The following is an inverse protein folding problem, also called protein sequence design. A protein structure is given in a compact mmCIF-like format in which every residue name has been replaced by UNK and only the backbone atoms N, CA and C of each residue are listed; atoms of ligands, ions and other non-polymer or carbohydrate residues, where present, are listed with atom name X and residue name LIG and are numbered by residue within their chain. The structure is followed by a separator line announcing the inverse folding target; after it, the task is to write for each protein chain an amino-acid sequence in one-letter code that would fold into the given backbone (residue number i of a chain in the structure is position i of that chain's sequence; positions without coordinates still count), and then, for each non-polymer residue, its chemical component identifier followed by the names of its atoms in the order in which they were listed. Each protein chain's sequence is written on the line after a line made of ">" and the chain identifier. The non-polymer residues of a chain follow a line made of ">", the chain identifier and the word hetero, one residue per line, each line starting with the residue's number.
data_IF_676832015609
#
_entry.id   IF_676832015609
#
_cell.length_a   1.000
_cell.length_b   1.000
_cell.length_c   1.000
_cell.angle_alpha   90.00
_cell.angle_beta   90.00
_cell.angle_gamma   90.00
#
_symmetry.space_group_name_H-M   'P 1'
#
loop_
_entity.id
_entity.type
_entity.pdbx_description
1 polymer ?
#
# COMPACT_ATOMS: atom_id res chain seq x y z
N UNK A 1 21.92 7.86 -7.20
CA UNK A 1 23.02 7.48 -7.65
C UNK A 1 23.63 6.19 -6.65
N UNK A 2 22.73 5.08 -6.27
CA UNK A 2 22.68 3.82 -5.63
C UNK A 2 24.26 2.79 -5.80
N UNK A 3 24.51 3.18 -7.03
CA UNK A 3 25.76 2.38 -7.71
C UNK A 3 26.85 2.11 -7.08
N UNK A 4 27.53 2.34 -6.22
CA UNK A 4 28.72 2.71 -5.38
C UNK A 4 28.72 1.70 -3.97
N UNK A 5 27.30 1.37 -3.34
CA UNK A 5 27.59 0.26 -2.11
C UNK A 5 27.25 -1.10 -2.40
N UNK A 6 28.59 -1.48 -1.81
CA UNK A 6 28.80 -2.81 -2.53
C UNK A 6 27.40 -3.81 -0.93
N UNK A 7 26.32 -4.07 -1.28
CA UNK A 7 25.51 -4.78 -0.41
C UNK A 7 25.54 -5.45 0.55
N UNK A 8 26.86 -6.23 1.18
CA UNK A 8 27.31 -6.44 2.09
C UNK A 8 27.14 -6.19 3.49
N UNK A 9 28.09 -4.80 2.86
CA UNK A 9 28.83 -3.58 3.83
C UNK A 9 27.44 -2.65 3.94
N UNK A 10 26.81 -2.42 3.55
CA UNK A 10 25.58 -1.70 3.46
C UNK A 10 24.66 -2.40 4.42
N UNK A 11 24.18 -3.82 4.72
CA UNK A 11 23.47 -4.40 5.26
C UNK A 11 24.46 -4.60 6.79
N UNK A 12 25.27 -4.58 6.93
CA UNK A 12 26.46 -4.59 7.34
C UNK A 12 26.47 -3.19 8.72
N UNK A 13 26.65 -1.94 7.59
CA UNK A 13 26.29 -1.24 8.36
C UNK A 13 24.75 -0.68 8.82
N UNK A 14 23.94 -1.26 8.44
CA UNK A 14 22.49 -1.01 8.53
C UNK A 14 22.28 -2.08 9.66
N UNK A 15 22.59 -3.36 9.97
CA UNK A 15 22.75 -3.93 11.40
C UNK A 15 23.42 -3.47 12.29
N UNK A 16 24.56 -2.65 12.34
CA UNK A 16 25.15 -2.13 13.19
C UNK A 16 24.66 -0.85 13.70
N UNK A 17 24.15 -0.20 12.86
CA UNK A 17 23.07 1.03 13.38
C UNK A 17 22.25 0.84 14.49
N UNK A 18 21.13 -0.58 13.59
CA UNK A 18 19.68 -0.68 14.37
C UNK A 18 20.36 -1.45 15.59
N UNK A 19 21.67 -1.78 15.53
CA UNK A 19 21.48 -2.50 17.25
C UNK A 19 22.31 -1.38 18.37
N UNK A 20 22.34 0.05 18.13
CA UNK A 20 23.27 0.81 18.75
C UNK A 20 21.75 1.15 19.70
N UNK A 21 21.90 1.77 20.82
CA UNK A 21 20.90 2.36 21.71
C UNK A 21 20.19 3.53 21.25
N UNK A 22 21.57 4.41 20.60
CA UNK A 22 20.99 5.77 19.52
C UNK A 22 19.87 5.87 18.63
N UNK A 23 19.60 4.12 18.14
CA UNK A 23 19.07 3.90 16.66
C UNK A 23 17.53 3.08 17.71
N UNK A 24 17.84 2.56 18.94
CA UNK A 24 16.38 2.43 19.43
C UNK A 24 15.63 3.25 20.17
N UNK A 25 16.35 4.31 20.26
CA UNK A 25 15.56 5.57 21.18
C UNK A 25 15.21 6.91 20.25
N UNK A 26 15.75 6.64 18.84
CA UNK A 26 15.84 7.96 17.83
C UNK A 26 14.32 7.65 17.69
N UNK A 27 13.78 6.69 17.08
CA UNK A 27 12.58 6.69 16.84
C UNK A 27 11.32 7.62 17.46
N UNK A 28 11.84 7.49 19.05
CA UNK A 28 10.72 7.92 20.33
C UNK A 28 9.98 9.75 20.64
N UNK A 29 11.41 10.41 19.80
CA UNK A 29 11.51 11.59 20.19
C UNK A 29 11.04 12.30 19.22
N UNK A 30 12.22 11.79 17.88
CA UNK A 30 11.47 13.25 16.98
C UNK A 30 10.01 13.49 15.85
N UNK A 31 9.64 11.63 16.37
CA UNK A 31 7.62 12.31 15.42
C UNK A 31 6.56 11.83 16.27
N UNK A 32 6.72 12.62 17.26
CA UNK A 32 5.30 12.41 18.21
C UNK A 32 4.24 13.77 18.25
N UNK A 33 3.48 14.23 17.75
CA UNK A 33 2.59 15.04 17.80
C UNK A 33 1.18 14.45 18.76
N UNK A 34 0.30 15.45 18.95
CA UNK A 34 -1.25 15.27 19.56
C UNK A 34 -1.79 14.57 18.86
N UNK A 35 -1.24 14.20 17.63
CA UNK A 35 -2.19 13.14 16.72
C UNK A 35 -0.99 12.38 15.59
N UNK A 36 0.07 11.82 15.85
CA UNK A 36 1.21 11.00 15.44
C UNK A 36 2.03 10.97 16.04
N UNK A 37 2.52 9.66 16.72
CA UNK A 37 3.53 8.99 17.01
C UNK A 37 4.12 8.12 17.04
N UNK A 38 5.54 7.52 17.03
CA UNK A 38 6.34 6.67 16.13
C UNK A 38 6.10 5.41 17.48
N UNK A 39 5.61 4.18 16.76
CA UNK A 39 5.75 2.39 17.19
C UNK A 39 6.69 2.02 17.21
N UNK A 40 7.25 1.96 16.11
CA UNK A 40 8.12 1.22 15.84
C UNK A 40 8.58 0.54 14.50
N UNK A 41 9.76 0.73 14.25
CA UNK A 41 9.93 -0.45 13.14
C UNK A 41 9.26 0.34 11.72
N UNK A 42 9.49 1.47 11.62
CA UNK A 42 9.11 2.46 10.71
C UNK A 42 7.67 2.88 10.11
N UNK A 43 6.65 2.24 11.64
CA UNK A 43 5.68 2.78 11.32
C UNK A 43 5.06 3.52 12.59
N UNK A 44 4.37 4.66 12.38
CA UNK A 44 3.83 5.79 12.52
C UNK A 44 2.18 5.48 12.58
N UNK A 45 1.93 5.53 13.87
CA UNK A 45 0.42 5.68 13.87
C UNK A 45 0.28 6.94 13.96
N UNK A 46 -1.47 7.33 13.28
CA UNK A 46 -2.13 8.93 13.62
C UNK A 46 -3.50 8.69 13.79
N UNK A 47 -3.70 9.16 14.78
CA UNK A 47 -5.30 9.65 15.27
C UNK A 47 -5.70 10.77 14.08
N UNK A 48 -7.08 10.30 13.79
CA UNK A 48 -7.93 11.40 12.91
C UNK A 48 -8.60 10.81 11.70
N UNK A 49 -9.77 11.40 11.72
CA UNK A 49 -10.70 10.98 10.56
C UNK A 49 -10.46 12.59 9.42
N UNK A 50 -10.98 11.68 8.03
CA UNK A 50 -11.05 13.09 7.62
C UNK A 50 -12.21 14.34 7.36
N UNK A 51 -12.05 15.18 7.82
CA UNK A 51 -13.05 15.83 8.56
C UNK A 51 -13.63 16.22 6.89
N UNK A 52 -13.31 15.92 6.26
CA UNK A 52 -14.04 17.02 5.01
C UNK A 52 -14.19 16.06 3.87
N UNK A 53 -14.37 14.50 4.19
CA UNK A 53 -15.03 13.62 3.43
C UNK A 53 -15.91 14.00 2.38
N UNK A 54 -17.19 14.32 2.41
CA UNK A 54 -18.04 14.65 1.71
C UNK A 54 -17.34 15.53 0.05
N UNK A 55 -16.19 16.37 0.81
CA UNK A 55 -16.08 17.37 0.28
C UNK A 55 -15.06 16.67 -1.00
N UNK A 56 -13.89 15.79 -0.55
CA UNK A 56 -13.32 15.17 -1.40
C UNK A 56 -13.82 13.85 -2.35
N UNK A 57 -15.07 13.40 -1.60
CA UNK A 57 -15.94 12.74 -2.62
C UNK A 57 -16.45 13.42 -3.72
N UNK A 58 -16.79 14.54 -3.71
CA UNK A 58 -17.00 15.15 -4.77
C UNK A 58 -16.11 16.32 -5.33
N UNK A 59 -14.90 16.02 -5.29
CA UNK A 59 -13.80 16.83 -5.80
C UNK A 59 -13.75 16.30 -7.44
N UNK A 60 -12.99 17.18 -7.98
CA UNK A 60 -12.24 16.82 -9.62
C UNK A 60 -11.24 16.25 -8.89
N UNK A 61 -10.33 14.93 -9.58
CA UNK A 61 -9.41 14.77 -9.25
C UNK A 61 -8.73 14.67 -10.99
N UNK A 62 -7.33 15.27 -10.53
CA UNK A 62 -6.49 14.54 -11.89
C UNK A 62 -6.57 13.15 -12.70
N UNK A 63 -6.74 12.72 -13.87
CA UNK A 63 -6.64 11.48 -14.33
C UNK A 63 -5.55 10.51 -14.07
N UNK A 64 -5.56 9.59 -13.66
CA UNK A 64 -3.94 8.63 -13.73
C UNK A 64 -3.48 9.19 -15.65
N UNK A 65 -1.75 9.22 -15.77
CA UNK A 65 -1.86 9.13 -16.97
C UNK A 65 -0.56 8.39 -16.55
N UNK A 66 -0.42 7.52 -17.45
CA UNK A 66 0.42 6.25 -17.73
C UNK A 66 1.29 6.94 -18.41
N UNK A 67 0.90 7.41 -19.24
CA UNK A 67 2.22 7.87 -20.70
C UNK A 67 3.59 8.52 -19.77
N UNK A 68 3.46 9.09 -18.46
CA UNK A 68 4.35 9.70 -17.76
C UNK A 68 5.11 8.68 -16.83
N UNK A 69 4.53 7.57 -16.35
CA UNK A 69 4.77 6.54 -15.31
C UNK A 69 6.28 6.38 -15.53
N UNK A 70 7.05 6.47 -14.90
CA UNK A 70 8.74 6.45 -14.98
C UNK A 70 9.27 5.20 -15.41
N UNK A 71 10.32 5.33 -16.39
CA UNK A 71 10.70 4.25 -16.60
C UNK A 71 11.73 3.44 -15.56
N UNK A 72 12.28 4.48 -14.92
CA UNK A 72 13.05 4.31 -13.51
C UNK A 72 12.83 3.51 -12.32
N UNK A 73 11.00 3.44 -12.41
CA UNK A 73 10.25 2.90 -11.04
C UNK A 73 9.86 1.66 -11.76
N UNK A 74 9.51 1.46 -12.80
CA UNK A 74 9.36 0.21 -13.65
C UNK A 74 10.47 -0.76 -13.27
N UNK A 75 11.61 -0.15 -13.55
CA UNK A 75 12.94 -1.09 -13.86
C UNK A 75 13.26 -1.40 -12.35
N UNK A 76 12.90 -0.52 -11.49
CA UNK A 76 13.35 -0.78 -10.03
C UNK A 76 12.32 -1.85 -9.58
N UNK A 77 11.20 -1.52 -9.90
CA UNK A 77 9.76 -2.95 -9.59
C UNK A 77 10.91 -4.19 -10.25
N UNK A 78 10.80 -4.58 -11.20
CA UNK A 78 11.43 -5.28 -11.87
C UNK A 78 12.85 -6.00 -11.05
N UNK A 79 13.69 -4.48 -10.84
CA UNK A 79 14.72 -5.20 -10.17
C UNK A 79 14.52 -6.04 -8.47
N UNK A 80 13.43 -5.36 -8.01
CA UNK A 80 13.54 -6.26 -7.07
C UNK A 80 12.94 -7.58 -6.81
N UNK A 81 11.67 -7.80 -7.98
CA UNK A 81 11.24 -9.37 -8.37
C UNK A 81 12.64 -10.32 -8.63
N UNK A 82 13.58 -9.77 -9.79
CA UNK A 82 14.61 -10.40 -10.02
C UNK A 82 15.60 -10.71 -9.18
N UNK A 83 15.92 -9.63 -8.37
CA UNK A 83 16.60 -9.85 -6.93
C UNK A 83 15.65 -10.94 -5.90
N UNK A 84 15.12 -10.81 -5.68
CA UNK A 84 13.84 -11.74 -4.62
C UNK A 84 13.92 -13.28 -5.60
N UNK A 85 13.58 -13.46 -6.30
CA UNK A 85 14.18 -14.68 -7.29
C UNK A 85 15.26 -15.54 -7.53
N UNK A 86 16.47 -14.39 -7.78
CA UNK A 86 17.70 -14.42 -7.60
C UNK A 86 18.09 -15.39 -6.62
N UNK A 87 17.54 -15.38 -4.85
CA UNK A 87 17.93 -15.39 -3.77
C UNK A 87 17.10 -16.75 -2.90
N UNK A 88 15.70 -17.21 -4.08
CA UNK A 88 14.60 -18.04 -3.65
C UNK A 88 13.71 -17.55 -2.25
N UNK A 89 13.97 -16.02 -2.71
CA UNK A 89 12.95 -15.31 -1.65
C UNK A 89 11.17 -15.08 -2.57
N UNK A 90 10.75 -15.77 -1.59
CA UNK A 90 9.00 -15.24 -1.61
C UNK A 90 8.66 -13.71 -1.61
N UNK A 91 8.04 -13.38 -2.95
CA UNK A 91 7.94 -11.85 -3.14
C UNK A 91 6.29 -12.21 -2.95
N UNK A 92 5.75 -11.32 -2.52
CA UNK A 92 4.44 -10.73 -2.68
C UNK A 92 4.25 -9.16 -2.36
N UNK A 93 3.43 -8.87 -3.42
CA UNK A 93 3.11 -7.56 -3.84
C UNK A 93 2.26 -7.12 -2.96
N UNK A 94 1.65 -5.44 -2.38
CA UNK A 94 0.69 -5.15 -1.88
C UNK A 94 0.58 -3.91 -2.25
N UNK A 95 -0.65 -3.55 -2.86
CA UNK A 95 -1.47 -2.19 -3.16
C UNK A 95 -2.31 -2.39 -1.59
N UNK A 96 -1.96 -1.12 -0.48
CA UNK A 96 -2.39 -0.49 0.44
C UNK A 96 -3.87 0.07 -0.14
N UNK A 97 -4.71 0.10 0.96
CA UNK A 97 -6.39 0.80 0.49
C UNK A 97 -5.99 2.20 0.76
N UNK A 98 -6.86 2.59 -0.83
CA UNK A 98 -7.10 4.30 -0.89
C UNK A 98 -8.23 4.66 -0.89
N UNK A 99 -8.80 5.72 -0.16
CA UNK A 99 -10.08 5.78 -0.59
C UNK A 99 -10.97 5.63 -1.70
N UNK A 100 -12.01 5.02 -2.13
CA UNK A 100 -12.72 4.91 -3.33
C UNK A 100 -13.08 6.20 -3.92
N UNK A 101 -13.16 6.87 -3.22
CA UNK A 101 -13.56 8.30 -4.22
C UNK A 101 -12.26 8.71 -4.73
N UNK A 102 -11.11 8.61 -4.63
CA UNK A 102 -9.83 8.83 -4.74
C UNK A 102 -9.49 8.13 -6.10
N UNK A 103 -9.85 6.92 -5.81
CA UNK A 103 -9.24 5.21 -7.08
C UNK A 103 -10.35 6.34 -8.22
N UNK A 104 -11.37 6.14 -7.81
CA UNK A 104 -12.87 6.34 -8.47
C UNK A 104 -12.12 7.75 -9.76
N UNK A 105 -11.76 9.09 -8.87
CA UNK A 105 -11.79 10.43 -9.43
C UNK A 105 -10.74 10.36 -10.10
N UNK A 106 -10.02 9.62 -9.71
CA UNK A 106 -8.45 9.74 -10.56
C UNK A 106 -8.74 8.78 -11.93
N UNK A 107 -9.73 7.53 -12.04
CA UNK A 107 -9.99 6.79 -13.41
C UNK A 107 -8.62 5.69 -13.77
N UNK A 108 -8.92 5.00 -14.63
CA UNK A 108 -8.11 4.26 -15.18
C UNK A 108 -7.43 3.41 -14.46
N UNK A 109 -8.11 2.97 -13.19
CA UNK A 109 -7.51 1.96 -12.09
C UNK A 109 -7.44 0.39 -12.73
N UNK A 110 -8.38 -0.19 -13.80
CA UNK A 110 -8.40 -1.19 -14.46
C UNK A 110 -6.66 -1.20 -15.07
N UNK A 111 -6.31 -0.58 -15.96
CA UNK A 111 -5.45 -0.22 -16.43
C UNK A 111 -3.86 0.42 -15.61
N UNK A 112 -4.43 0.43 -14.39
CA UNK A 112 -3.09 0.39 -13.67
C UNK A 112 -2.84 -0.91 -13.08
N UNK A 113 -3.93 -2.19 -12.77
CA UNK A 113 -3.56 -3.28 -12.43
C UNK A 113 -3.12 -3.88 -13.65
N UNK A 114 -3.57 -3.73 -14.88
CA UNK A 114 -3.00 -4.50 -15.99
C UNK A 114 -1.39 -4.07 -16.27
N UNK A 115 -0.88 -2.62 -16.12
CA UNK A 115 0.13 -2.28 -16.05
C UNK A 115 1.00 -3.54 -14.82
N UNK A 116 0.47 -3.39 -13.65
CA UNK A 116 1.49 -3.64 -12.59
C UNK A 116 1.51 -5.60 -12.90
N UNK A 117 0.62 -6.09 -13.53
CA UNK A 117 0.74 -7.59 -14.24
C UNK A 117 0.90 -7.86 -15.07
N UNK A 118 1.39 -6.67 -16.50
CA UNK A 118 2.14 -7.34 -17.47
C UNK A 118 3.61 -6.98 -16.66
N UNK A 119 3.96 -6.20 -15.48
CA UNK A 119 5.30 -6.22 -15.54
C UNK A 119 5.85 -7.44 -14.76
N UNK A 120 5.01 -8.11 -13.46
CA UNK A 120 5.45 -8.79 -12.98
C UNK A 120 5.42 -10.37 -13.94
N UNK A 121 4.54 -10.33 -15.16
CA UNK A 121 4.48 -11.51 -16.34
C UNK A 121 4.30 -12.67 -15.81
N UNK A 122 5.02 -13.70 -16.06
CA UNK A 122 4.98 -15.36 -15.89
C UNK A 122 6.06 -15.25 -14.27
N UNK A 123 6.38 -14.48 -13.62
CA UNK A 123 7.10 -14.70 -12.46
C UNK A 123 6.18 -15.58 -11.33
N UNK A 124 6.72 -16.00 -10.48
CA UNK A 124 5.77 -16.87 -9.15
C UNK A 124 5.67 -15.39 -8.23
N UNK A 125 4.87 -14.21 -8.07
CA UNK A 125 5.01 -13.30 -7.81
C UNK A 125 3.22 -12.60 -7.59
N UNK A 126 3.00 -13.04 -5.79
CA UNK A 126 1.69 -12.71 -6.05
C UNK A 126 1.39 -10.82 -5.74
N UNK A 127 0.52 -10.96 -6.28
CA UNK A 127 -0.09 -9.36 -6.07
C UNK A 127 -1.40 -9.39 -5.30
N UNK A 128 -1.92 -8.43 -4.41
CA UNK A 128 -2.94 -8.44 -3.09
C UNK A 128 -3.25 -6.72 -3.67
N UNK A 129 -4.05 -6.06 -4.32
CA UNK A 129 -4.81 -5.15 -4.07
C UNK A 129 -6.10 -4.75 -3.54
N UNK A 130 -5.70 -3.92 -2.30
CA UNK A 130 -6.27 -3.58 -1.59
C UNK A 130 -7.73 -3.01 -1.47
N UNK A 131 -7.05 -1.79 -2.91
CA UNK A 131 -8.73 -1.02 -3.42
C UNK A 131 -9.62 -2.01 -4.19
N UNK A 132 -8.95 -3.26 -4.58
CA UNK A 132 -10.12 -4.31 -5.01
C UNK A 132 -10.89 -5.02 -3.59
N UNK A 133 -10.70 -4.45 -2.50
CA UNK A 133 -11.15 -5.36 -1.36
C UNK A 133 -12.82 -4.92 -1.28
N UNK A 134 -13.35 -6.26 -0.75
CA UNK A 134 -14.59 -5.66 -0.29
C UNK A 134 -14.62 -5.71 0.89
N UNK A 135 -16.15 -4.63 0.83
CA UNK A 135 -16.44 -3.71 2.10
C UNK A 135 -16.08 -4.31 3.52
N UNK A 136 -16.71 -6.10 3.13
CA UNK A 136 -16.91 -6.85 5.02
C UNK A 136 -15.07 -7.13 5.16
N UNK A 137 -14.72 -6.60 4.50
CA UNK A 137 -12.69 -7.01 4.82
C UNK A 137 -12.38 -5.56 4.96
N UNK A 138 -12.77 -4.99 4.23
CA UNK A 138 -12.09 -3.39 3.89
C UNK A 138 -12.99 -2.42 3.67
N UNK A 139 -13.72 -1.90 4.76
CA UNK A 139 -14.97 -0.68 4.17
C UNK A 139 -14.24 0.36 4.05
N UNK A 140 -14.59 1.23 2.91
CA UNK A 140 -13.41 2.95 2.93
C UNK A 140 -14.68 3.84 3.16
N UNK A 141 -14.08 3.85 4.69
CA UNK A 141 -15.05 5.04 5.46
C UNK A 141 -13.91 5.82 6.03
N UNK A 142 -14.66 7.12 6.07
CA UNK A 142 -13.85 8.56 6.73
C UNK A 142 -13.39 8.26 7.86
N UNK A 143 -13.65 6.94 8.85
CA UNK A 143 -12.95 6.77 10.13
C UNK A 143 -11.62 5.60 9.76
N UNK A 144 -11.89 4.98 8.66
CA UNK A 144 -10.50 4.74 8.71
C UNK A 144 -9.23 5.39 7.83
N UNK A 145 -9.53 6.57 7.25
CA UNK A 145 -8.48 7.33 6.68
C UNK A 145 -7.76 8.68 7.76
N UNK A 146 -6.73 8.67 7.29
CA UNK A 146 -6.14 10.32 8.01
C UNK A 146 -6.55 11.09 7.40
N UNK A 147 -5.91 10.97 5.90
CA UNK A 147 -6.40 12.02 4.51
C UNK A 147 -6.94 10.54 3.38
N UNK A 148 -6.98 11.41 2.30
CA UNK A 148 -7.88 10.88 0.97
C UNK A 148 -7.02 9.60 0.39
N UNK A 149 -6.15 8.96 1.34
CA UNK A 149 -4.98 8.22 0.74
C UNK A 149 -3.89 7.62 1.45
N UNK A 150 -4.01 7.93 3.14
CA UNK A 150 -3.32 7.45 4.29
C UNK A 150 -4.39 6.93 5.36
N UNK A 151 -4.46 5.41 5.42
CA UNK A 151 -4.67 4.97 6.26
C UNK A 151 -4.60 5.57 7.87
N UNK A 152 -5.54 5.55 9.03
CA UNK A 152 -5.43 6.02 10.13
C UNK A 152 -4.91 5.01 10.71
N UNK A 153 -4.69 4.46 12.23
CA UNK A 153 -4.32 3.62 13.27
C UNK A 153 -5.44 2.71 13.20
N UNK A 154 -7.01 2.88 12.80
CA UNK A 154 -7.72 2.07 13.12
C UNK A 154 -7.77 1.26 11.71
N UNK A 155 -7.78 2.50 10.33
CA UNK A 155 -7.35 1.99 9.13
C UNK A 155 -6.59 0.67 8.84
N UNK A 156 -5.24 1.04 9.59
CA UNK A 156 -4.26 0.11 9.41
C UNK A 156 -4.08 -1.14 10.18
N UNK A 157 -4.82 -1.44 11.46
CA UNK A 157 -5.45 -1.89 11.85
C UNK A 157 -6.78 -3.27 11.38
N UNK A 158 -7.56 -2.32 10.67
CA UNK A 158 -8.42 -3.12 9.76
C UNK A 158 -7.46 -4.09 8.37
N UNK A 159 -6.85 -3.03 8.18
CA UNK A 159 -5.88 -3.57 6.71
C UNK A 159 -4.84 -4.76 6.87
N UNK A 160 -4.47 -4.50 7.72
CA UNK A 160 -3.61 -5.77 8.79
C UNK A 160 -3.91 -6.97 9.16
N UNK A 161 -5.29 -7.06 9.38
CA UNK A 161 -6.16 -8.17 10.18
C UNK A 161 -6.32 -8.68 8.68
N UNK A 162 -7.16 -8.01 7.73
CA UNK A 162 -7.86 -8.40 6.75
C UNK A 162 -6.44 -9.25 6.02
N UNK A 163 -5.21 -8.53 5.43
CA UNK A 163 -3.88 -9.31 5.09
C UNK A 163 -3.38 -10.52 5.51
N UNK A 164 -3.65 -10.66 7.18
CA UNK A 164 -3.04 -11.59 7.75
C UNK A 164 -4.33 -12.29 7.40
N UNK A 165 -5.52 -12.63 7.42
CA UNK A 165 -6.24 -13.83 6.95
C UNK A 165 -6.31 -14.41 5.67
N UNK A 166 -5.90 -13.36 4.68
CA UNK A 166 -5.27 -13.59 3.56
C UNK A 166 -3.85 -14.49 3.50
N UNK A 167 -2.99 -14.40 4.01
CA UNK A 167 -1.49 -14.77 3.96
C UNK A 167 -1.63 -16.09 5.10
N UNK A 168 -2.54 -16.31 6.03
CA UNK A 168 -2.78 -17.43 6.86
C UNK A 168 -4.01 -18.83 6.05
N UNK A 169 -4.55 -17.95 4.83
CA UNK A 169 -5.57 -19.00 4.42
C UNK A 169 -6.44 -19.24 5.04
N UNK A 170 -6.88 -18.09 5.53
CA UNK A 170 -7.71 -18.33 6.45
C UNK A 170 -9.28 -18.08 5.43
N UNK A 171 -8.97 -16.63 4.23
CA UNK A 171 -9.78 -16.55 3.27
C UNK A 171 -8.88 -16.46 1.95
N UNK A 172 -10.23 -16.76 0.77
CA UNK A 172 -8.78 -16.98 -0.61
C UNK A 172 -8.92 -15.20 -1.16
N UNK A 173 -8.13 -15.33 -2.04
CA UNK A 173 -7.87 -13.89 -2.90
C UNK A 173 -9.58 -13.45 -3.39
N UNK A 174 -10.29 -14.84 -4.34
CA UNK A 174 -11.27 -14.59 -4.81
C UNK A 174 -12.48 -14.14 -3.90
N UNK A 175 -12.37 -14.98 -2.77
CA UNK A 175 -13.51 -14.52 -1.42
C UNK A 175 -13.12 -12.73 -1.25
N UNK A 176 -12.15 -12.10 -0.85
CA UNK A 176 -11.36 -11.17 -0.63
C UNK A 176 -11.79 -9.93 -1.81
N UNK A 177 -11.19 -10.34 -2.79
CA UNK A 177 -11.31 -9.43 -3.61
C UNK A 177 -12.31 -9.30 -5.06
N UNK A 178 -12.51 -8.05 -5.42
CA UNK A 178 -12.91 -8.24 -7.01
C UNK A 178 -12.08 -8.32 -7.90
N UNK A 179 -12.58 -8.75 -8.86
CA UNK A 179 -11.61 -9.22 -10.56
C UNK A 179 -11.18 -7.69 -10.69
N UNK A 180 -12.22 -6.26 -10.77
CA UNK A 180 -11.60 -5.42 -11.45
C UNK A 180 -12.46 -4.27 -10.59
N UNK A 181 -11.65 -3.18 -10.56
CA UNK A 181 -12.12 -1.92 -10.29
C UNK A 181 -14.00 -1.54 -10.34
N UNK A 182 -13.94 -1.83 -11.79
CA UNK A 182 -15.16 -1.53 -12.31
C UNK A 182 -16.10 -2.60 -11.94
N UNK A 183 -15.77 -4.10 -11.41
CA UNK A 183 -16.69 -4.97 -11.06
C UNK A 183 -16.70 -4.30 -9.20
N UNK A 184 -16.32 -3.90 -8.82
CA UNK A 184 -16.54 -2.98 -7.77
C UNK A 184 -17.16 -1.86 -7.83
N UNK A 185 -17.10 -0.89 -8.37
CA UNK A 185 -18.26 -0.19 -8.50
C UNK A 185 -19.73 -0.15 -8.61
N UNK A 186 -19.86 -1.64 -9.59
CA UNK A 186 -20.94 -2.02 -9.88
C UNK A 186 -21.90 -2.29 -8.63
N UNK A 187 -20.83 -3.10 -7.71
CA UNK A 187 -21.38 -4.04 -6.29
C UNK A 187 -21.92 -2.62 -5.09
N UNK A 188 -21.00 -1.46 -5.32
CA UNK A 188 -20.79 -0.43 -4.35
C UNK A 188 -22.62 0.37 -4.36
N UNK A 189 -23.00 -0.16 -5.64
CA UNK A 189 -24.01 0.52 -6.31
C UNK A 189 -24.06 2.29 -6.49
N UNK A 190 -24.41 3.20 -7.12
CA UNK A 190 -24.40 4.44 -6.94
C UNK A 190 -24.23 5.53 -6.00
N UNK A 191 -22.95 6.14 -5.95
CA UNK A 191 -22.83 6.56 -4.52
C UNK A 191 -23.96 7.89 -3.90
N UNK A 192 -23.93 7.69 -2.74
CA UNK A 192 -25.50 8.21 -2.18
C UNK A 192 -24.97 9.79 -1.72
#
# INVERSE_FOLDING_TARGET
>A
NWSGLYWPDFIKEMITQKSTEAYRTYGYSNVTSEEEWYVGKGYVAGQGAVDNWNYFSTRGWEPINFENVSQDWLDSLTDIMDFCESKGIELTLVSAPMSDFLVTGTGGYDEYIEMINDIIGDREVEYYDFNLCREEYFPSTSELFKDVDHLNQYGAEVFSRSFAKLVNGEVSPEEMFYGTYEEKLENLGPAV
#
